data_IF_604841980102
#
_entry.id   IF_604841980102
#
_cell.length_a   1.000
_cell.length_b   1.000
_cell.length_c   1.000
_cell.angle_alpha   90.00
_cell.angle_beta   90.00
_cell.angle_gamma   90.00
#
_symmetry.space_group_name_H-M   'P 1'
#
loop_
_entity.id
_entity.type
_entity.pdbx_description
1 polymer ?
#
# COMPACT_ATOMS: atom_id res chain seq x y z
N UNK A 1 16.73 -22.57 -38.17
CA UNK A 1 16.22 -21.10 -38.07
C UNK A 1 14.99 -21.53 -37.35
N UNK A 2 14.74 -21.66 -36.15
CA UNK A 2 13.20 -21.89 -35.42
C UNK A 2 13.16 -20.93 -34.58
N UNK A 3 12.53 -20.31 -34.78
CA UNK A 3 12.12 -19.06 -34.17
C UNK A 3 10.72 -19.56 -33.03
N UNK A 4 11.11 -19.68 -32.03
CA UNK A 4 10.29 -20.19 -31.02
C UNK A 4 9.53 -18.71 -30.51
N UNK A 5 8.04 -19.03 -31.53
CA UNK A 5 7.22 -17.88 -30.56
C UNK A 5 6.81 -18.18 -29.45
N UNK A 6 7.18 -17.63 -28.22
CA UNK A 6 6.74 -17.86 -26.62
C UNK A 6 5.55 -16.91 -27.08
N UNK A 7 4.97 -17.30 -27.45
CA UNK A 7 3.51 -16.42 -26.91
C UNK A 7 2.69 -16.98 -26.15
N UNK A 8 2.94 -16.13 -25.02
CA UNK A 8 2.53 -16.25 -23.32
C UNK A 8 0.76 -16.49 -23.68
N UNK A 9 0.26 -17.76 -24.18
CA UNK A 9 -1.05 -17.88 -24.26
C UNK A 9 -2.09 -17.40 -22.87
N UNK A 10 -2.86 -16.78 -22.89
CA UNK A 10 -3.54 -16.16 -22.04
C UNK A 10 -4.53 -17.23 -21.14
N UNK A 11 -4.25 -17.12 -20.02
CA UNK A 11 -4.92 -18.12 -18.54
C UNK A 11 -5.54 -17.58 -17.92
N UNK A 12 -6.29 -18.27 -17.50
CA UNK A 12 -7.80 -18.14 -16.22
C UNK A 12 -6.58 -18.27 -14.88
N UNK A 13 -6.78 -17.43 -13.99
CA UNK A 13 -5.27 -17.72 -12.95
C UNK A 13 -6.11 -16.29 -12.04
N UNK A 14 -6.03 -16.80 -10.83
CA UNK A 14 -6.56 -16.26 -9.43
C UNK A 14 -5.71 -14.94 -9.72
N UNK A 15 -6.58 -13.57 -9.26
CA UNK A 15 -6.71 -12.32 -8.98
C UNK A 15 -4.99 -11.99 -8.09
N UNK A 16 -4.95 -13.11 -7.31
CA UNK A 16 -3.84 -12.90 -6.30
C UNK A 16 -2.70 -13.02 -6.51
N UNK A 17 -1.99 -13.65 -8.03
CA UNK A 17 -0.95 -13.85 -8.37
C UNK A 17 -0.93 -12.42 -9.32
N UNK A 18 -2.06 -12.13 -10.30
CA UNK A 18 -1.72 -11.04 -11.19
C UNK A 18 -1.07 -9.65 -9.76
N UNK A 19 -1.82 -9.37 -9.04
CA UNK A 19 -1.38 -8.74 -8.03
C UNK A 19 -0.11 -8.61 -7.74
N UNK A 20 0.45 -9.76 -7.37
CA UNK A 20 1.69 -10.16 -7.14
C UNK A 20 2.77 -10.05 -8.24
N UNK A 21 2.49 -9.97 -9.10
CA UNK A 21 3.00 -9.81 -10.99
C UNK A 21 2.92 -7.91 -10.93
N UNK A 22 2.15 -7.21 -10.83
CA UNK A 22 1.78 -6.14 -10.70
C UNK A 22 2.39 -5.36 -9.76
N UNK A 23 2.82 -6.00 -8.70
CA UNK A 23 3.26 -5.19 -7.56
C UNK A 23 4.86 -5.25 -8.02
N UNK A 24 5.64 -6.66 -8.24
CA UNK A 24 6.54 -6.82 -9.14
C UNK A 24 7.35 -5.68 -9.92
N UNK A 25 6.50 -5.56 -10.76
CA UNK A 25 6.53 -4.71 -11.73
C UNK A 25 7.01 -2.92 -11.39
N UNK A 26 6.20 -3.09 -10.65
CA UNK A 26 6.52 -1.97 -9.80
C UNK A 26 7.97 -1.62 -8.92
N UNK A 27 8.93 -2.62 -9.20
CA UNK A 27 10.23 -2.77 -8.52
C UNK A 27 9.91 -2.91 -6.94
N UNK A 28 9.09 -3.38 -6.67
CA UNK A 28 8.92 -4.20 -5.29
C UNK A 28 9.87 -5.07 -5.02
N UNK A 29 11.17 -5.34 -3.92
CA UNK A 29 11.91 -6.23 -3.95
C UNK A 29 11.75 -7.10 -2.70
N UNK A 30 10.92 -5.86 -1.49
CA UNK A 30 10.60 -6.81 -0.01
C UNK A 30 9.30 -6.43 0.32
N UNK A 31 8.49 -6.75 0.71
CA UNK A 31 7.42 -6.75 1.65
C UNK A 31 7.27 -7.47 2.84
N UNK A 32 6.89 -6.43 4.07
CA UNK A 32 6.76 -6.76 4.97
C UNK A 32 5.47 -7.60 5.67
N UNK A 33 5.43 -8.21 6.83
CA UNK A 33 4.44 -8.66 7.37
C UNK A 33 3.80 -9.64 8.19
N UNK A 34 3.03 -10.34 8.79
CA UNK A 34 2.53 -11.37 9.64
C UNK A 34 1.19 -12.12 9.08
N UNK A 35 1.62 -13.17 8.34
CA UNK A 35 0.78 -14.09 7.41
C UNK A 35 -0.30 -14.47 7.80
N UNK A 36 -1.70 -14.27 7.68
CA UNK A 36 -2.98 -14.59 8.28
C UNK A 36 -3.90 -15.39 7.08
N UNK A 37 -4.67 -16.34 7.00
CA UNK A 37 -5.03 -17.40 6.18
C UNK A 37 -5.41 -16.41 5.10
N UNK A 38 -6.74 -15.51 5.14
CA UNK A 38 -6.80 -14.70 4.35
C UNK A 38 -5.74 -14.03 3.55
N UNK A 39 -4.38 -13.99 3.68
CA UNK A 39 -3.82 -13.67 3.07
C UNK A 39 -2.51 -14.33 2.21
N UNK A 40 -2.60 -15.57 3.04
CA UNK A 40 -1.32 -17.06 2.65
C UNK A 40 -1.18 -17.07 1.22
N UNK A 41 -2.33 -17.00 0.06
CA UNK A 41 -1.69 -17.27 -1.20
C UNK A 41 -1.22 -15.75 -1.62
N UNK A 42 -1.77 -15.16 -0.91
CA UNK A 42 -1.07 -13.75 -2.00
C UNK A 42 0.66 -13.24 -1.17
N UNK A 43 0.65 -13.61 -0.20
CA UNK A 43 2.04 -13.47 0.26
C UNK A 43 2.92 -14.73 -0.54
N UNK A 44 2.51 -16.06 -0.92
CA UNK A 44 2.62 -17.06 -1.06
C UNK A 44 3.01 -16.61 -2.71
N UNK A 45 2.09 -15.88 -3.47
CA UNK A 45 2.50 -15.20 -4.29
C UNK A 45 3.45 -14.51 -5.11
N UNK A 46 3.52 -13.19 -3.78
CA UNK A 46 4.82 -12.33 -3.79
C UNK A 46 5.99 -13.15 -3.79
N UNK A 47 6.07 -13.68 -2.91
CA UNK A 47 7.34 -14.40 -2.52
C UNK A 47 7.60 -15.06 -4.29
N UNK A 48 7.02 -16.02 -4.59
CA UNK A 48 7.21 -16.82 -6.43
C UNK A 48 7.29 -15.49 -6.99
N UNK A 49 6.57 -14.32 -7.04
CA UNK A 49 7.23 -13.52 -8.07
C UNK A 49 8.63 -12.94 -7.77
N UNK A 50 9.30 -13.53 -7.37
CA UNK A 50 10.84 -12.73 -6.42
C UNK A 50 10.38 -11.77 -5.26
N UNK A 51 9.60 -11.53 -4.93
CA UNK A 51 9.71 -10.57 -3.64
C UNK A 51 9.47 -10.95 -1.93
N UNK A 52 10.73 -10.72 -1.83
CA UNK A 52 11.12 -10.80 -0.09
C UNK A 52 10.17 -10.90 0.91
N UNK A 53 9.73 -11.90 1.13
CA UNK A 53 8.59 -11.66 2.28
C UNK A 53 9.43 -11.56 4.01
N UNK A 54 9.04 -10.45 4.37
CA UNK A 54 9.99 -10.28 5.71
C UNK A 54 8.74 -10.34 6.70
N UNK A 55 9.01 -11.69 7.54
CA UNK A 55 7.23 -11.87 8.66
C UNK A 55 8.09 -11.27 9.86
N UNK A 56 7.11 -10.43 10.51
CA UNK A 56 6.92 -9.63 12.09
C UNK A 56 6.31 -11.11 12.70
N UNK A 57 6.44 -10.57 14.03
CA UNK A 57 5.76 -11.42 15.33
C UNK A 57 4.45 -10.26 15.68
N UNK A 58 4.16 -9.69 15.14
CA UNK A 58 3.00 -8.33 15.20
C UNK A 58 2.59 -7.58 14.45
N UNK A 59 1.47 -7.54 14.10
CA UNK A 59 0.85 -6.33 12.53
C UNK A 59 1.88 -5.00 12.68
N UNK A 60 1.69 -4.48 13.59
CA UNK A 60 2.43 -2.97 14.67
C UNK A 60 3.68 -3.55 13.98
N UNK A 61 4.35 -3.90 14.12
CA UNK A 61 6.04 -4.15 13.59
C UNK A 61 5.94 -4.25 12.14
N UNK A 62 5.52 -5.37 11.89
CA UNK A 62 5.26 -5.46 10.12
C UNK A 62 4.94 -3.97 9.59
N UNK A 63 4.06 -3.20 9.83
CA UNK A 63 3.67 -1.99 9.41
C UNK A 63 5.19 -0.85 9.88
N UNK A 64 5.56 -0.87 11.35
CA UNK A 64 6.76 -0.20 11.27
C UNK A 64 7.74 -0.62 10.18
N UNK A 65 8.22 -1.99 10.20
CA UNK A 65 9.46 -2.35 9.12
C UNK A 65 9.06 -1.63 8.04
N UNK A 66 7.41 -1.68 7.51
CA UNK A 66 7.58 -1.54 5.86
C UNK A 66 8.05 0.66 5.69
N UNK A 67 7.18 0.92 7.23
CA UNK A 67 7.66 2.46 7.60
C UNK A 67 9.67 2.85 7.32
N UNK A 68 9.94 1.89 8.38
CA UNK A 68 11.44 2.40 8.36
C UNK A 68 12.12 1.85 6.96
N UNK A 69 11.94 0.73 5.87
CA UNK A 69 12.12 0.73 5.06
C UNK A 69 11.79 1.83 4.11
N UNK A 70 10.52 2.38 3.98
CA UNK A 70 10.52 3.40 3.07
C UNK A 70 11.03 4.71 3.17
N UNK A 71 11.48 5.25 5.15
CA UNK A 71 12.61 6.04 5.47
C UNK A 71 13.72 5.58 4.63
N UNK A 72 14.30 4.86 4.99
CA UNK A 72 15.59 4.57 3.97
C UNK A 72 16.11 4.42 3.14
N UNK A 73 15.60 3.98 2.36
CA UNK A 73 15.40 3.64 0.80
C UNK A 73 14.79 5.10 -0.16
N UNK A 74 13.68 5.88 0.59
CA UNK A 74 12.84 6.34 -0.60
C UNK A 74 11.76 5.98 -1.07
N UNK A 75 11.69 4.54 -1.78
CA UNK A 75 10.94 3.63 -2.10
C UNK A 75 9.74 3.01 -1.31
N UNK A 76 8.88 2.98 -2.07
CA UNK A 76 7.13 2.28 -1.54
C UNK A 76 7.72 1.26 -0.45
N UNK A 77 6.86 1.08 0.55
CA UNK A 77 7.00 0.37 1.35
C UNK A 77 5.67 -0.09 1.45
N UNK A 78 5.58 -1.89 1.37
CA UNK A 78 4.34 -2.63 1.58
C UNK A 78 4.57 -3.36 2.73
N UNK A 79 3.14 -3.50 3.52
CA UNK A 79 2.66 -4.01 4.77
C UNK A 79 1.89 -5.35 4.16
N UNK A 80 1.91 -6.29 4.39
CA UNK A 80 0.69 -7.24 3.97
C UNK A 80 0.42 -7.92 5.17
N UNK A 81 -0.82 -7.84 5.77
CA UNK A 81 -1.37 -8.60 7.07
C UNK A 81 -3.01 -9.17 7.08
N UNK A 82 -3.47 -9.79 7.74
CA UNK A 82 -4.61 -10.25 7.92
C UNK A 82 -5.73 -8.97 7.90
N UNK A 83 -7.16 -9.73 7.86
CA UNK A 83 -8.38 -8.80 8.37
C UNK A 83 -9.02 -9.33 9.92
N UNK A 84 -9.56 -8.27 10.26
CA UNK A 84 -10.00 -8.26 11.70
C UNK A 84 -9.32 -8.41 13.04
N UNK A 85 -8.81 -8.67 13.72
CA UNK A 85 -7.96 -8.60 14.89
C UNK A 85 -6.58 -8.11 14.09
N UNK A 86 -6.27 -8.96 13.08
CA UNK A 86 -4.93 -8.14 12.81
C UNK A 86 -4.85 -6.47 12.48
N UNK A 87 -6.40 -5.99 11.36
CA UNK A 87 -6.12 -4.68 11.57
C UNK A 87 -6.43 -3.99 12.70
N UNK A 88 -6.84 -4.45 13.64
CA UNK A 88 -6.92 -3.60 14.94
C UNK A 88 -5.25 -3.62 15.46
N UNK A 89 -4.54 -4.79 15.67
CA UNK A 89 -3.24 -4.93 15.98
C UNK A 89 -2.10 -3.97 15.30
N UNK A 90 -2.80 -3.96 13.47
CA UNK A 90 -1.43 -3.26 12.97
C UNK A 90 -2.17 -1.18 13.12
N UNK A 91 -3.13 -1.16 13.70
CA UNK A 91 -3.75 0.42 13.81
C UNK A 91 -2.58 1.38 14.27
N UNK A 92 -2.48 1.00 15.33
CA UNK A 92 -1.20 2.16 15.51
C UNK A 92 0.03 2.50 14.89
N UNK A 93 0.37 1.31 14.03
CA UNK A 93 1.82 1.88 13.03
C UNK A 93 0.92 2.57 11.93
N UNK A 94 -0.63 2.28 11.53
CA UNK A 94 -0.99 2.56 10.55
C UNK A 94 -0.98 4.01 10.57
N UNK A 95 -1.93 4.77 11.61
CA UNK A 95 -1.90 5.79 12.25
C UNK A 95 -0.77 6.93 11.64
N UNK A 96 0.62 6.00 12.68
CA UNK A 96 2.02 6.78 12.78
C UNK A 96 2.28 6.96 11.25
N UNK A 97 2.00 5.93 10.35
CA UNK A 97 3.17 5.84 8.96
C UNK A 97 1.85 7.26 7.99
N UNK A 98 0.46 7.21 8.35
CA UNK A 98 -0.11 8.35 8.03
C UNK A 98 -0.02 9.81 8.67
N UNK A 99 0.42 9.73 9.93
CA UNK A 99 0.53 11.15 10.32
C UNK A 99 2.29 12.14 9.79
N UNK A 100 3.07 10.61 9.15
CA UNK A 100 4.38 11.24 9.51
C UNK A 100 4.51 10.82 7.67
N UNK A 101 3.64 11.44 7.42
CA UNK A 101 3.48 10.91 5.88
C UNK A 101 4.13 10.32 5.03
N UNK A 102 4.57 9.02 5.72
CA UNK A 102 5.30 8.13 5.06
C UNK A 102 4.52 6.98 3.89
N UNK A 103 5.97 6.84 2.72
CA UNK A 103 5.46 6.18 1.80
C UNK A 103 5.28 4.48 1.62
N UNK A 104 3.55 4.36 2.53
CA UNK A 104 3.48 3.07 2.94
C UNK A 104 2.03 2.86 2.06
N UNK A 105 1.75 1.60 1.49
CA UNK A 105 1.13 0.82 1.13
C UNK A 105 0.38 -0.61 2.37
N UNK A 106 -0.47 -0.36 2.73
CA UNK A 106 -0.66 -1.07 3.85
C UNK A 106 -2.08 -2.31 3.10
N UNK A 107 -1.41 -3.27 3.19
CA UNK A 107 -2.64 -4.65 2.07
C UNK A 107 -3.21 -5.14 3.84
N UNK A 108 -4.32 -5.03 4.21
CA UNK A 108 -5.21 -5.91 4.53
C UNK A 108 -6.07 -6.97 3.80
N UNK A 109 -5.72 -8.11 4.29
CA UNK A 109 -7.15 -9.03 3.87
C UNK A 109 -8.32 -8.19 4.39
N UNK A 110 -9.06 -9.17 3.61
CA UNK A 110 -10.46 -8.00 4.20
C UNK A 110 -11.93 -10.04 3.61
N UNK A 111 -12.73 -9.77 4.27
CA UNK A 111 -14.35 -10.55 4.43
C UNK A 111 -14.25 -10.75 2.92
N UNK A 112 -14.90 -11.36 2.75
CA UNK A 112 -15.53 -12.00 1.20
C UNK A 112 -17.05 -11.55 1.10
N UNK A 113 -16.99 -10.85 0.34
CA UNK A 113 -18.37 -10.73 -0.64
C UNK A 113 -19.77 -11.82 -0.74
N UNK A 114 -20.67 -11.79 -0.06
CA UNK A 114 -21.87 -12.23 0.27
C UNK A 114 -21.68 -13.67 1.14
N UNK A 115 -20.72 -13.07 2.41
CA UNK A 115 -20.55 -14.10 3.21
C UNK A 115 -21.65 -14.12 4.42
N UNK A 116 -22.45 -13.06 3.85
CA UNK A 116 -24.07 -13.34 4.44
C UNK A 116 -24.93 -14.24 4.57
N UNK A 117 -24.57 -15.32 3.70
CA UNK A 117 -24.98 -17.01 3.32
C UNK A 117 -25.95 -16.81 4.73
N UNK A 118 -27.35 -18.02 4.03
CA UNK A 118 -27.87 -18.10 5.69
C UNK A 118 -27.70 -19.46 5.73
N UNK A 119 -26.96 -20.40 5.42
CA UNK A 119 -26.00 -21.23 6.49
C UNK A 119 -24.40 -20.91 5.98
N UNK A 120 -23.67 -20.26 6.41
CA UNK A 120 -22.67 -19.76 7.12
C UNK A 120 -22.37 -21.16 7.93
N UNK A 121 -21.00 -21.90 8.05
CA UNK A 121 -20.61 -22.23 8.96
C UNK A 121 -19.87 -21.40 10.41
N UNK A 122 -21.27 -21.20 11.34
CA UNK A 122 -20.64 -20.64 12.19
C UNK A 122 -20.68 -18.91 12.13
N UNK A 123 -20.17 -18.57 13.24
CA UNK A 123 -20.10 -16.48 13.60
C UNK A 123 -18.87 -16.53 12.41
N UNK A 124 -18.91 -15.38 11.84
CA UNK A 124 -17.40 -14.69 11.74
C UNK A 124 -16.59 -14.04 12.77
N UNK A 125 -15.48 -14.96 13.46
CA UNK A 125 -15.19 -14.69 14.58
C UNK A 125 -13.81 -13.27 14.08
N UNK A 126 -13.99 -13.11 12.70
CA UNK A 126 -12.64 -11.92 12.55
C UNK A 126 -13.53 -11.15 12.12
N UNK A 127 -15.09 -10.99 12.31
CA UNK A 127 -15.77 -9.49 12.07
C UNK A 127 -15.09 -8.38 12.71
N UNK A 128 -15.40 -7.32 11.67
CA UNK A 128 -14.67 -6.05 12.13
C UNK A 128 -14.93 -5.33 10.94
N UNK A 129 -15.11 -4.00 11.13
CA UNK A 129 -15.65 -3.14 10.35
C UNK A 129 -14.09 -2.41 10.11
N UNK A 130 -13.19 -3.21 9.21
CA UNK A 130 -11.93 -2.43 8.46
C UNK A 130 -11.86 -1.20 7.82
N UNK A 131 -13.17 -0.79 7.13
CA UNK A 131 -13.14 0.12 6.72
C UNK A 131 -13.75 1.17 6.95
N UNK A 132 -14.59 1.53 8.05
CA UNK A 132 -14.70 2.26 9.03
C UNK A 132 -14.03 2.84 9.93
N UNK A 133 -13.68 1.92 10.69
CA UNK A 133 -12.04 2.06 11.46
C UNK A 133 -11.02 2.83 11.28
N UNK A 134 -10.64 2.60 10.43
CA UNK A 134 -9.25 2.82 9.19
C UNK A 134 -9.51 4.52 8.60
N UNK A 135 -10.62 4.87 7.66
CA UNK A 135 -11.15 5.68 7.56
C UNK A 135 -11.25 6.89 9.01
N UNK A 136 -12.09 6.40 9.56
CA UNK A 136 -12.05 7.55 10.84
C UNK A 136 -10.66 7.06 11.35
N UNK A 137 -10.03 6.53 11.32
CA UNK A 137 -8.55 6.73 11.87
C UNK A 137 -7.88 7.58 11.15
N UNK A 138 -8.02 8.19 10.14
CA UNK A 138 -7.63 9.47 8.84
C UNK A 138 -6.89 8.65 8.09
N UNK A 139 -6.64 7.40 7.72
CA UNK A 139 -6.34 6.81 6.41
C UNK A 139 -6.93 6.43 5.12
N UNK A 140 -6.43 7.10 4.24
CA UNK A 140 -7.06 6.62 2.79
C UNK A 140 -7.33 4.99 2.47
N UNK A 141 -8.17 5.13 2.19
CA UNK A 141 -8.92 3.29 2.39
C UNK A 141 -9.01 3.53 0.86
N UNK A 142 -8.43 2.30 0.37
CA UNK A 142 -9.22 1.53 -1.00
C UNK A 142 -9.69 0.57 -0.65
N UNK A 143 -10.80 0.20 -1.33
CA UNK A 143 -11.37 -1.47 -1.32
C UNK A 143 -11.34 -2.31 -2.92
N UNK A 144 -10.76 -3.83 -2.58
CA UNK A 144 -11.11 -4.54 -3.79
C UNK A 144 -12.38 -4.92 -4.07
N UNK A 145 -13.43 -4.38 -5.21
CA UNK A 145 -14.66 -4.12 -5.34
C UNK A 145 -15.17 -5.25 -6.37
N UNK A 146 -13.86 -5.89 -7.30
CA UNK A 146 -14.35 -6.83 -8.32
C UNK A 146 -13.27 -7.26 -9.06
N UNK A 147 -12.85 -8.41 -9.72
CA UNK A 147 -11.60 -8.86 -10.21
C UNK A 147 -10.89 -8.16 -11.26
N UNK A 148 -12.05 -7.54 -11.92
CA UNK A 148 -11.44 -6.94 -13.22
C UNK A 148 -11.00 -5.11 -12.37
N UNK A 149 -11.73 -4.87 -11.33
CA UNK A 149 -11.23 -3.70 -10.86
C UNK A 149 -9.72 -3.71 -9.66
N UNK A 150 -9.60 -4.97 -9.42
CA UNK A 150 -8.59 -5.13 -8.72
C UNK A 150 -6.94 -4.76 -9.24
N UNK A 151 -6.18 -4.84 -10.12
CA UNK A 151 -5.60 -4.13 -10.65
C UNK A 151 -5.31 -2.74 -10.27
N UNK A 152 -6.31 -2.26 -11.13
CA UNK A 152 -6.62 -0.37 -10.87
C UNK A 152 -6.67 -0.16 -9.41
N UNK A 153 -7.23 -0.85 -8.50
CA UNK A 153 -7.10 -0.11 -7.09
C UNK A 153 -6.20 -0.84 -6.49
N UNK A 154 -5.09 -0.76 -6.51
CA UNK A 154 -3.88 -1.43 -6.28
C UNK A 154 -2.96 -0.35 -6.87
N UNK A 155 -3.08 -0.48 -7.99
CA UNK A 155 -2.76 0.71 -8.74
C UNK A 155 -2.37 2.42 -8.51
N UNK A 156 -4.22 2.61 -7.83
CA UNK A 156 -4.80 3.53 -7.10
C UNK A 156 -3.48 3.86 -5.98
N UNK A 157 -3.58 3.06 -5.14
CA UNK A 157 -3.44 2.70 -3.76
C UNK A 157 -1.91 2.87 -3.65
N UNK A 158 -1.18 2.44 -4.66
CA UNK A 158 0.39 2.31 -5.03
C UNK A 158 1.02 3.87 -5.67
N UNK A 159 0.12 4.73 -6.01
CA UNK A 159 0.61 5.86 -6.47
C UNK A 159 0.35 6.87 -5.58
N UNK A 160 -1.53 6.82 -4.75
CA UNK A 160 -1.11 7.49 -3.54
C UNK A 160 0.23 7.95 -2.53
N UNK A 161 0.27 6.28 -2.30
CA UNK A 161 1.00 6.17 -1.51
C UNK A 161 2.34 7.15 -1.49
N UNK A 162 2.83 6.32 -2.97
CA UNK A 162 4.02 7.18 -3.27
C UNK A 162 4.18 8.81 -3.33
N UNK A 163 3.01 9.03 -3.47
CA UNK A 163 3.00 10.83 -2.91
C UNK A 163 3.15 11.04 -1.69
N UNK A 164 3.39 10.14 -0.60
CA UNK A 164 4.09 10.49 0.75
C UNK A 164 3.11 10.18 1.51
N UNK A 165 1.45 9.15 1.24
CA UNK A 165 0.84 8.85 2.17
C UNK A 165 0.80 7.80 2.16
N UNK A 166 0.21 7.04 3.63
CA UNK A 166 -0.03 6.23 4.23
C UNK A 166 -1.75 5.19 3.84
N UNK A 167 -1.06 4.65 2.71
CA UNK A 167 -2.78 3.72 2.25
C UNK A 167 -3.44 2.74 2.67
N UNK A 168 -3.98 2.46 3.17
CA UNK A 168 -4.87 1.00 3.55
C UNK A 168 -5.81 0.25 2.22
N UNK A 169 -5.45 -0.52 2.06
CA UNK A 169 -5.87 -1.56 0.41
C UNK A 169 -6.42 -2.55 1.38
N UNK A 170 -7.67 -2.33 1.26
CA UNK A 170 -8.81 -3.84 1.60
C UNK A 170 -9.21 -4.85 0.33
N UNK A 171 -8.64 -6.18 0.67
CA UNK A 171 -8.56 -6.99 -0.51
C UNK A 171 -9.30 -8.53 -0.11
N UNK A 172 -10.41 -8.03 -0.65
CA UNK A 172 -11.63 -9.22 -0.22
C UNK A 172 -11.30 -10.85 -0.70
N UNK A 173 -11.16 -12.01 0.20
CA UNK A 173 -10.64 -13.07 -0.09
C UNK A 173 -11.43 -13.59 -1.27
N UNK A 174 -12.78 -12.95 -1.80
CA UNK A 174 -13.59 -13.36 -2.56
C UNK A 174 -13.50 -12.84 -3.98
N UNK A 175 -12.53 -11.67 -3.56
CA UNK A 175 -11.76 -10.92 -4.83
C UNK A 175 -10.53 -11.66 -5.28
N UNK A 176 -9.42 -12.14 -4.38
CA UNK A 176 -8.25 -12.78 -4.38
C UNK A 176 -8.47 -13.78 -5.06
N UNK A 177 -9.33 -14.66 -4.60
CA UNK A 177 -9.69 -16.30 -5.56
C UNK A 177 -10.31 -16.17 -6.24
N UNK A 178 -11.11 -14.99 -7.06
CA UNK A 178 -11.62 -14.77 -8.30
C UNK A 178 -10.71 -14.80 -9.38
N UNK A 179 -11.01 -15.44 -10.61
CA UNK A 179 -10.08 -15.94 -11.73
C UNK A 179 -10.39 -14.45 -12.90
N UNK A 180 -9.40 -14.22 -13.38
CA UNK A 180 -9.42 -13.71 -14.61
C UNK A 180 -8.37 -14.08 -15.95
N UNK A 181 -9.13 -13.48 -16.87
CA UNK A 181 -8.10 -14.01 -18.26
C UNK A 181 -6.58 -12.64 -17.73
N UNK A 182 -5.60 -13.70 -17.98
CA UNK A 182 -4.44 -13.17 -17.87
C UNK A 182 -3.30 -13.98 -18.70
N UNK A 183 -1.99 -12.80 -19.73
CA UNK A 183 -1.41 -12.99 -19.99
C UNK A 183 -0.34 -12.55 -19.52
N UNK A 184 1.06 -13.05 -19.60
CA UNK A 184 2.20 -12.39 -18.98
C UNK A 184 2.82 -11.37 -19.87
N UNK A 185 2.20 -10.97 -20.68
CA UNK A 185 2.55 -9.78 -21.39
C UNK A 185 1.73 -8.73 -21.37
N UNK A 186 1.07 -8.79 -20.74
CA UNK A 186 -0.29 -7.67 -20.37
C UNK A 186 0.24 -6.33 -19.10
N UNK A 187 0.59 -4.95 -19.71
CA UNK A 187 0.93 -4.59 -19.46
C UNK A 187 0.14 -4.10 -17.86
N UNK A 188 1.60 -4.21 -16.68
CA UNK A 188 1.09 -3.72 -15.45
C UNK A 188 0.12 -2.02 -15.38
N UNK A 189 -0.88 -1.90 -14.66
CA UNK A 189 -1.57 -0.70 -14.33
C UNK A 189 -0.66 0.64 -14.17
N UNK A 190 -0.61 1.22 -15.18
CA UNK A 190 0.46 2.75 -15.00
C UNK A 190 0.07 3.51 -13.57
N UNK A 191 0.84 3.36 -12.64
CA UNK A 191 0.65 4.03 -11.37
C UNK A 191 1.12 5.59 -11.95
N UNK A 192 0.39 6.14 -11.80
CA UNK A 192 -0.05 7.81 -11.90
C UNK A 192 0.71 8.47 -10.26
N UNK A 193 2.10 8.56 -10.57
CA UNK A 193 2.59 9.37 -9.30
C UNK A 193 2.76 10.83 -10.03
N UNK A 194 1.54 11.36 -10.05
CA UNK A 194 2.09 12.87 -9.99
C UNK A 194 2.79 13.95 -9.10
N UNK A 195 4.51 14.08 -9.50
CA UNK A 195 4.85 14.75 -8.50
C UNK A 195 4.13 15.94 -8.25
N UNK A 196 4.55 15.59 -6.42
CA UNK A 196 3.69 17.20 -5.76
C UNK A 196 4.68 18.30 -5.89
N UNK A 197 4.39 19.05 -6.82
CA UNK A 197 4.85 20.63 -7.15
C UNK A 197 5.14 20.73 -6.03
N UNK A 198 5.88 21.26 -5.37
CA UNK A 198 6.08 22.69 -4.48
C UNK A 198 5.27 23.63 -4.75
N UNK A 199 4.22 24.00 -4.47
CA UNK A 199 3.77 25.50 -4.66
C UNK A 199 5.24 26.60 -4.03
N UNK A 200 5.30 27.24 -5.03
CA UNK A 200 6.42 28.83 -5.26
C UNK A 200 5.81 29.62 -4.22
N UNK A 201 6.51 29.69 -2.68
CA UNK A 201 6.32 30.84 -1.90
C UNK A 201 5.56 32.47 -2.76
N UNK A 202 4.66 32.69 -2.22
CA UNK A 202 4.57 34.45 -2.85
C UNK A 202 5.60 34.65 -2.54
N UNK A 203 6.02 35.94 -3.66
CA UNK A 203 7.73 37.02 -3.52
C UNK A 203 7.27 37.77 -2.60
N UNK A 204 6.38 38.44 -1.56
CA UNK A 204 5.87 39.19 -0.82
C UNK A 204 6.37 38.50 0.43
N UNK A 205 5.85 37.12 0.45
CA UNK A 205 6.34 36.24 2.21
C UNK A 205 8.00 36.13 2.12
N UNK A 206 8.29 35.65 0.98
CA UNK A 206 9.37 35.94 1.02
C UNK A 206 10.86 36.90 1.12
N UNK A 207 10.26 38.23 0.70
CA UNK A 207 10.41 38.98 0.77
C UNK A 207 10.54 39.79 3.05
N UNK A 208 9.40 39.36 3.35
CA UNK A 208 8.64 39.21 4.81
C UNK A 208 9.55 39.12 5.67
N UNK A 209 10.08 37.85 5.07
CA UNK A 209 11.04 36.52 5.71
C UNK A 209 12.44 37.04 5.80
N UNK A 210 12.84 37.45 4.67
CA UNK A 210 14.12 38.12 4.10
C UNK A 210 14.57 39.67 5.67
N UNK A 211 13.07 40.31 4.82
CA UNK A 211 13.29 41.66 6.43
C UNK A 211 13.54 41.83 8.09
N UNK A 212 12.57 39.97 8.03
CA UNK A 212 12.48 40.10 9.24
C UNK A 212 13.97 39.17 9.70
N UNK A 213 14.56 38.09 9.13
CA UNK A 213 15.34 37.52 9.17
C UNK A 213 16.77 39.22 9.11
N UNK A 214 16.94 39.90 8.27
CA UNK A 214 17.96 40.91 8.25
C UNK A 214 17.90 42.05 9.98
N UNK A 215 16.56 42.15 10.28
CA UNK A 215 16.55 42.80 11.77
C UNK A 215 16.73 42.22 12.87
N UNK A 216 16.86 40.65 12.44
CA UNK A 216 17.28 39.93 13.53
C UNK A 216 18.41 39.82 14.12
N UNK A 217 18.77 40.42 15.66
CA UNK A 217 19.83 40.02 16.42
C UNK A 217 20.65 38.68 16.57
N UNK A 218 19.65 37.70 17.01
CA UNK A 218 19.61 36.31 17.43
C UNK A 218 18.66 35.33 16.66
N UNK A 219 19.04 35.45 15.44
CA UNK A 219 17.73 34.24 14.34
C UNK A 219 17.98 32.51 14.93
N UNK A 220 17.06 32.29 14.93
CA UNK A 220 17.08 31.02 15.04
C UNK A 220 15.62 30.25 14.16
N UNK A 221 16.49 29.47 13.20
CA UNK A 221 16.11 28.34 12.21
C UNK A 221 15.38 27.05 12.88
N UNK A 222 14.17 26.84 12.71
CA UNK A 222 14.07 25.45 13.01
C UNK A 222 13.17 24.73 12.31
N UNK A 223 14.03 23.25 11.21
CA UNK A 223 14.20 23.21 10.17
C UNK A 223 13.50 21.37 10.73
N UNK A 224 12.42 21.81 10.13
CA UNK A 224 11.81 19.83 10.36
C UNK A 224 11.81 19.51 9.34
N UNK A 225 10.88 17.86 9.52
CA UNK A 225 10.97 16.83 8.02
C UNK A 225 10.84 17.51 6.90
N UNK A 226 9.58 18.56 7.02
CA UNK A 226 9.51 18.83 5.36
C UNK A 226 10.79 19.79 5.01
N UNK A 227 11.51 20.34 5.53
CA UNK A 227 12.55 20.98 4.78
C UNK A 227 13.81 19.90 4.44
N UNK A 228 14.31 18.76 5.27
CA UNK A 228 14.84 17.72 4.90
C UNK A 228 14.73 16.96 3.71
N UNK A 229 13.82 16.64 3.17
CA UNK A 229 12.75 16.23 2.21
C UNK A 229 12.95 17.08 1.50
N UNK A 230 13.14 18.44 1.09
CA UNK A 230 12.89 19.38 0.59
C UNK A 230 14.75 19.53 -0.71
N UNK A 231 15.40 18.96 0.36
CA UNK A 231 17.16 19.07 -0.23
C UNK A 231 17.59 20.33 0.78
#
# INVERSE_FOLDING_TARGET
>A
MNTVNGGHAARMVPVYEVLAADIKSLGVEAVFGLMSDDTALFVTALDMAGITFHGARHENAAISMAEGYAYASGSLGIAVVGRGPATANGLHAAVYAARTGSRVLIIYGDAAFGTSSTNALGPDYKAFNALGVLTAAGLQVLRATSAAGARTTLADAAGLAMQGNAVALLLPTSIQLAKLDWNDADPAPSVVVSETQAESARPEAVQSAVDCLGRSQRPLIIAGLGAHRAG
#
